data_IF_431562505675
#
_entry.id   IF_431562505675
#
_cell.length_a   1.000
_cell.length_b   1.000
_cell.length_c   1.000
_cell.angle_alpha   90.00
_cell.angle_beta   90.00
_cell.angle_gamma   90.00
#
_symmetry.space_group_name_H-M   'P 1'
#
loop_
_entity.id
_entity.type
_entity.pdbx_description
1 polymer ?
#
# COMPACT_ATOMS: atom_id res chain seq x y z
N UNK A 1 5.70 4.95 -6.73
CA UNK A 1 6.69 5.79 -7.28
C UNK A 1 6.54 5.13 -8.51
N UNK A 2 7.14 5.91 -9.52
CA UNK A 2 7.02 5.62 -11.47
C UNK A 2 8.67 5.52 -11.63
N UNK A 3 8.98 4.54 -11.95
CA UNK A 3 10.59 4.84 -12.34
C UNK A 3 11.00 3.79 -13.78
N UNK A 4 12.23 3.45 -14.21
CA UNK A 4 12.97 3.11 -15.23
C UNK A 4 13.11 2.15 -15.07
N UNK A 5 11.97 1.22 -14.99
CA UNK A 5 11.44 -0.26 -14.76
C UNK A 5 12.37 -1.32 -13.54
N UNK A 6 13.46 -0.70 -13.19
CA UNK A 6 14.43 -1.47 -11.84
C UNK A 6 13.87 -0.59 -10.41
N UNK A 7 14.59 -1.13 -9.65
CA UNK A 7 14.63 -0.59 -8.10
C UNK A 7 12.44 -0.80 -7.46
N UNK A 8 12.07 -1.81 -7.82
CA UNK A 8 10.68 -1.53 -7.55
C UNK A 8 10.40 -2.68 -6.41
N UNK A 9 10.70 -3.01 -5.93
CA UNK A 9 10.72 -4.20 -4.55
C UNK A 9 11.64 -3.13 -3.45
N UNK A 10 12.44 -2.24 -4.03
CA UNK A 10 13.62 -1.39 -3.21
C UNK A 10 12.72 -0.87 -2.82
N UNK A 11 11.63 0.18 -3.55
CA UNK A 11 11.25 1.74 -3.43
C UNK A 11 9.87 0.44 -2.56
N UNK A 12 9.57 -0.79 -2.76
CA UNK A 12 8.05 -0.53 -1.96
C UNK A 12 9.25 -1.11 -0.83
N UNK A 13 9.63 -1.86 -0.31
CA UNK A 13 10.80 -1.95 1.05
C UNK A 13 10.94 -0.26 2.21
N UNK A 14 11.38 0.37 1.16
CA UNK A 14 11.60 1.83 1.34
C UNK A 14 10.51 2.42 1.80
N UNK A 15 9.42 1.99 1.45
CA UNK A 15 7.92 2.94 1.55
C UNK A 15 7.67 1.94 3.01
N UNK A 16 7.32 1.19 2.69
CA UNK A 16 7.19 -0.41 3.84
C UNK A 16 8.26 0.31 5.55
N UNK A 17 9.38 0.00 5.05
CA UNK A 17 9.89 0.98 6.31
C UNK A 17 10.22 2.46 6.92
N UNK A 18 9.67 3.00 5.88
CA UNK A 18 9.21 4.19 6.28
C UNK A 18 7.58 4.50 7.11
N UNK A 19 6.46 3.67 6.28
CA UNK A 19 5.44 3.60 7.36
C UNK A 19 5.47 2.97 8.82
N UNK A 20 6.56 1.95 9.12
CA UNK A 20 6.76 1.08 10.15
C UNK A 20 7.63 2.54 10.82
N UNK A 21 8.73 2.97 10.34
CA UNK A 21 9.49 3.66 11.35
C UNK A 21 8.42 5.14 11.99
N UNK A 22 7.43 4.95 11.31
CA UNK A 22 6.04 6.44 11.95
C UNK A 22 4.92 5.57 12.52
N UNK A 23 5.19 4.32 12.98
CA UNK A 23 4.31 3.65 13.58
C UNK A 23 3.05 3.24 13.06
N UNK A 24 2.71 3.42 11.55
CA UNK A 24 1.65 2.68 11.06
C UNK A 24 1.23 1.52 10.71
N UNK A 25 0.27 1.07 10.02
CA UNK A 25 -0.51 0.08 10.05
C UNK A 25 -0.30 -0.56 8.64
N UNK A 26 0.51 -1.33 8.30
CA UNK A 26 0.87 -1.89 6.59
C UNK A 26 -0.26 -3.03 6.33
N UNK A 27 -1.45 -2.30 5.95
CA UNK A 27 -2.26 -2.59 5.56
C UNK A 27 -2.12 -4.06 3.71
N UNK A 28 -1.26 -4.26 3.39
CA UNK A 28 -0.92 -4.77 1.72
C UNK A 28 0.54 -4.59 2.04
N UNK A 29 0.73 -5.79 0.97
CA UNK A 29 2.05 -5.99 0.29
C UNK A 29 3.03 -4.99 -0.70
N UNK A 30 1.97 -4.42 -0.94
CA UNK A 30 2.27 -3.05 -1.92
C UNK A 30 2.07 -3.83 -3.52
N UNK A 31 1.47 -2.85 -4.60
CA UNK A 31 1.57 -2.81 -5.76
C UNK A 31 2.74 -2.37 -6.83
N UNK A 32 2.85 -3.82 -7.48
CA UNK A 32 4.00 -3.67 -8.73
C UNK A 32 3.46 -3.76 -9.93
N UNK A 33 4.18 -2.97 -10.87
CA UNK A 33 3.42 -3.25 -12.30
C UNK A 33 4.42 -2.28 -13.58
N UNK A 34 4.82 -2.91 -14.63
CA UNK A 34 5.15 -2.37 -15.26
C UNK A 34 4.56 -2.13 -16.56
N UNK A 35 5.08 -0.15 -17.30
CA UNK A 35 4.75 -0.28 -18.97
C UNK A 35 5.21 1.08 -18.83
N UNK A 36 5.59 0.97 -20.63
CA UNK A 36 6.30 1.77 -21.46
C UNK A 36 4.97 3.16 -21.70
N UNK A 37 4.07 2.56 -22.26
CA UNK A 37 3.10 3.73 -23.06
C UNK A 37 1.87 4.29 -21.97
N UNK A 38 1.88 5.07 -22.33
CA UNK A 38 0.47 5.91 -21.41
C UNK A 38 -1.17 4.82 -22.11
N UNK A 39 -1.70 4.71 -20.48
CA UNK A 39 -2.45 3.60 -20.73
C UNK A 39 -2.38 1.89 -20.55
N UNK A 40 -0.92 1.17 -21.13
CA UNK A 40 -0.55 0.10 -21.12
C UNK A 40 -0.52 -0.36 -19.95
N UNK A 41 -0.23 0.57 -18.37
CA UNK A 41 -0.43 0.21 -17.20
C UNK A 41 -1.94 -0.42 -16.83
N UNK A 42 -2.99 -0.48 -17.65
CA UNK A 42 -4.11 -1.17 -17.24
C UNK A 42 -3.98 -2.47 -18.15
N UNK A 43 -3.47 -2.78 -18.70
CA UNK A 43 -3.53 -4.48 -19.33
C UNK A 43 -2.76 -5.07 -18.25
N UNK A 44 -1.86 -5.11 -17.14
CA UNK A 44 -1.43 -5.50 -16.18
C UNK A 44 -2.52 -5.77 -15.66
N UNK A 45 -3.29 -6.97 -15.68
CA UNK A 45 -4.34 -7.43 -14.86
C UNK A 45 -4.22 -7.84 -13.35
N UNK A 46 -2.40 -8.34 -12.75
CA UNK A 46 -1.89 -8.53 -11.80
C UNK A 46 -1.66 -7.12 -11.32
N UNK A 47 -1.00 -5.79 -11.54
CA UNK A 47 -1.09 -5.28 -10.81
C UNK A 47 -2.17 -4.28 -10.62
N UNK A 48 -3.93 -4.04 -11.64
CA UNK A 48 -4.75 -3.70 -11.24
C UNK A 48 -5.56 -4.89 -9.86
N UNK A 49 -5.46 -6.14 -10.27
CA UNK A 49 -6.11 -6.57 -9.26
C UNK A 49 -5.65 -6.07 -7.94
N UNK A 50 -4.09 -6.13 -7.87
CA UNK A 50 -3.18 -6.07 -6.36
C UNK A 50 -3.70 -4.59 -5.94
N UNK A 51 -4.22 -3.81 -6.72
CA UNK A 51 -4.31 -2.54 -6.39
C UNK A 51 -6.10 -2.22 -5.80
N UNK A 52 -6.84 -3.19 -6.51
CA UNK A 52 -8.10 -3.59 -5.61
C UNK A 52 -7.49 -4.24 -4.59
N UNK A 53 -7.05 -4.99 -4.21
CA UNK A 53 -6.97 -5.16 -2.61
C UNK A 53 -6.09 -4.76 -2.39
N UNK A 54 -5.59 -3.90 -2.37
CA UNK A 54 -5.15 -2.74 -1.77
C UNK A 54 -5.87 -1.94 -0.61
N UNK A 55 -6.60 -1.46 -1.33
CA UNK A 55 -8.21 -0.51 -1.55
C UNK A 55 -8.92 -1.38 -0.60
N UNK A 56 -9.05 -2.48 -0.98
CA UNK A 56 -10.09 -3.10 -0.16
C UNK A 56 -9.42 -3.15 1.54
N UNK A 57 -8.02 -3.99 1.27
CA UNK A 57 -7.40 -3.92 2.90
C UNK A 57 -7.22 -2.57 3.47
N UNK A 58 -7.56 -1.63 2.89
CA UNK A 58 -7.12 -0.29 3.55
C UNK A 58 -8.35 0.30 4.05
N UNK A 59 -9.48 -0.08 3.45
CA UNK A 59 -10.84 0.11 3.85
C UNK A 59 -11.13 -0.84 4.97
N UNK A 60 -11.08 -1.70 4.88
CA UNK A 60 -11.29 -3.17 6.11
C UNK A 60 -10.36 -2.85 7.27
N UNK A 61 -9.00 -2.29 7.50
CA UNK A 61 -8.14 -1.19 8.41
C UNK A 61 -8.92 -0.40 9.13
N UNK A 62 -9.09 0.46 8.05
CA UNK A 62 -9.79 1.90 8.42
C UNK A 62 -10.89 1.81 9.56
N UNK A 63 -11.52 0.70 8.99
CA UNK A 63 -13.12 0.51 9.67
C UNK A 63 -12.64 -0.39 11.15
N UNK A 64 -11.62 -0.70 11.13
CA UNK A 64 -11.64 -1.91 12.61
C UNK A 64 -10.07 -0.82 13.69
N UNK A 65 -9.50 0.22 12.92
CA UNK A 65 -8.70 1.43 13.95
C UNK A 65 -9.60 2.12 14.45
N UNK A 66 -9.65 2.61 15.57
CA UNK A 66 -11.24 3.55 16.93
C UNK A 66 -10.49 4.73 15.83
N UNK A 67 -11.43 5.88 15.91
CA UNK A 67 -11.28 7.16 15.30
C UNK A 67 -11.02 7.45 16.35
N UNK A 68 -10.63 7.68 17.71
CA UNK A 68 -10.23 7.60 18.99
C UNK A 68 -9.11 7.35 19.80
N UNK A 69 -7.68 7.85 18.98
CA UNK A 69 -6.47 7.40 19.42
C UNK A 69 -7.03 7.60 21.26
N UNK A 70 -6.98 8.65 22.32
CA UNK A 70 -7.06 8.66 23.22
C UNK A 70 -8.08 7.23 23.90
N UNK A 71 -9.11 7.21 23.61
CA UNK A 71 -9.87 5.68 23.73
C UNK A 71 -8.94 4.95 23.81
N UNK A 72 -8.61 4.13 22.60
CA UNK A 72 -7.93 3.18 22.40
C UNK A 72 -7.01 2.95 23.02
N UNK A 73 -5.79 3.71 23.14
CA UNK A 73 -4.74 3.76 24.53
C UNK A 73 -5.23 3.45 26.00
N UNK A 74 -6.36 4.02 26.23
CA UNK A 74 -7.14 3.93 27.41
C UNK A 74 -7.47 2.59 28.23
N UNK A 75 -7.89 1.61 26.93
CA UNK A 75 -8.42 0.46 26.96
C UNK A 75 -7.39 -0.66 26.48
N UNK A 76 -6.50 -0.46 26.23
CA UNK A 76 -5.39 -1.31 25.80
C UNK A 76 -4.15 -1.28 27.33
#
# INVERSE_FOLDING_TARGET
MVGRGYGLESALTGIHSFMLKHEMILCYRGVAGTAFEAGEILEDERAIEDARRLAARLYDVARLVPRDYAAWRASA
#
